data_IF_686150192686
#
_entry.id   IF_686150192686
#
_cell.length_a   1.000
_cell.length_b   1.000
_cell.length_c   1.000
_cell.angle_alpha   90.00
_cell.angle_beta   90.00
_cell.angle_gamma   90.00
#
_symmetry.space_group_name_H-M   'P 1'
#
loop_
_entity.id
_entity.type
_entity.pdbx_description
1 polymer ?
#
# COMPACT_ATOMS: atom_id res chain seq x y z
N UNK A 1 10.49 17.78 39.34
CA UNK A 1 8.89 17.37 39.17
C UNK A 1 8.16 18.86 39.94
N UNK A 2 8.58 19.81 40.59
CA UNK A 2 8.27 20.82 41.68
C UNK A 2 7.94 21.99 39.99
N UNK A 3 8.77 21.88 38.80
CA UNK A 3 8.99 23.02 38.05
C UNK A 3 7.89 22.52 37.02
N UNK A 4 7.07 21.47 37.09
CA UNK A 4 5.95 20.78 36.61
C UNK A 4 4.99 20.57 37.04
N UNK A 5 4.71 20.84 37.92
CA UNK A 5 3.57 20.51 38.84
C UNK A 5 3.10 22.17 38.90
N UNK A 6 4.34 23.10 39.35
CA UNK A 6 4.38 25.16 39.45
C UNK A 6 3.10 25.60 37.67
N UNK A 7 4.04 24.58 36.45
CA UNK A 7 2.95 24.19 35.20
C UNK A 7 1.96 24.13 35.07
N UNK A 8 1.80 23.17 35.76
CA UNK A 8 0.63 22.26 35.38
C UNK A 8 -0.86 23.04 36.35
N UNK A 9 0.10 23.86 37.47
CA UNK A 9 -1.29 24.78 37.88
C UNK A 9 -1.58 26.46 37.72
N UNK A 10 -0.42 26.62 36.49
CA UNK A 10 -0.24 28.02 35.93
C UNK A 10 0.22 28.68 36.36
N UNK A 11 1.26 28.56 37.62
CA UNK A 11 2.02 29.33 38.30
C UNK A 11 3.51 29.52 37.61
N UNK A 12 4.02 28.79 36.68
CA UNK A 12 5.28 28.95 35.81
C UNK A 12 4.72 28.50 34.43
N UNK A 13 5.39 29.30 33.37
CA UNK A 13 5.34 29.30 31.97
C UNK A 13 5.42 27.62 31.25
N UNK A 14 5.24 27.89 30.41
CA UNK A 14 4.67 26.42 29.96
C UNK A 14 6.43 26.07 28.94
N UNK A 15 6.21 24.52 29.19
CA UNK A 15 7.75 24.17 28.45
C UNK A 15 7.81 24.38 27.06
N UNK A 16 8.63 24.95 26.22
CA UNK A 16 8.56 25.10 25.04
C UNK A 16 9.74 23.96 24.06
N UNK A 17 8.90 22.99 23.09
CA UNK A 17 9.73 22.50 22.34
C UNK A 17 11.14 22.53 21.50
N UNK A 18 11.75 22.16 21.79
CA UNK A 18 13.52 22.60 21.50
C UNK A 18 13.55 22.48 19.66
N UNK A 19 12.47 21.35 19.10
CA UNK A 19 12.38 21.25 17.92
C UNK A 19 11.78 22.51 16.92
N UNK A 20 10.57 22.13 17.33
CA UNK A 20 9.30 23.10 16.54
C UNK A 20 9.23 24.48 17.65
N UNK A 21 9.71 25.03 18.73
CA UNK A 21 9.59 26.19 19.34
C UNK A 21 8.00 26.58 19.56
N UNK A 22 7.25 25.57 19.80
CA UNK A 22 5.96 25.44 19.88
C UNK A 22 6.16 25.60 21.40
N UNK A 23 4.84 25.38 22.18
CA UNK A 23 4.63 25.48 23.79
C UNK A 23 4.36 23.94 23.75
N UNK A 24 4.77 23.55 24.66
CA UNK A 24 4.40 22.11 25.36
C UNK A 24 2.97 21.95 26.25
N UNK A 25 1.98 21.30 25.80
CA UNK A 25 1.02 21.14 27.15
C UNK A 25 1.65 20.56 28.85
N UNK A 26 1.25 21.59 30.03
CA UNK A 26 2.17 21.54 30.95
C UNK A 26 1.57 19.99 31.36
N UNK A 27 0.40 19.94 31.38
CA UNK A 27 -0.50 18.32 31.74
C UNK A 27 0.30 17.43 31.24
N UNK A 28 1.00 17.30 29.57
CA UNK A 28 1.97 16.25 29.71
C UNK A 28 2.81 15.74 30.44
N UNK A 29 2.52 14.22 30.63
CA UNK A 29 3.12 13.87 31.98
C UNK A 29 5.15 13.41 31.11
N UNK A 30 6.57 13.85 31.78
CA UNK A 30 7.44 13.76 31.89
C UNK A 30 8.32 12.73 30.40
N UNK A 31 7.40 11.36 30.44
CA UNK A 31 7.40 10.83 29.48
C UNK A 31 7.76 10.82 28.01
N UNK A 32 6.52 11.32 27.39
CA UNK A 32 5.54 11.81 26.71
C UNK A 32 6.54 13.13 26.30
N UNK A 33 6.80 13.56 26.82
CA UNK A 33 7.91 14.80 26.41
C UNK A 33 9.08 14.82 26.54
N UNK A 34 9.94 13.97 27.05
CA UNK A 34 11.15 13.33 27.05
C UNK A 34 11.23 12.55 26.08
N UNK A 35 12.24 12.36 24.48
CA UNK A 35 12.87 12.07 23.69
C UNK A 35 13.63 10.89 23.98
N UNK A 36 13.31 9.44 24.39
CA UNK A 36 13.79 8.08 24.71
C UNK A 36 15.45 8.47 23.81
N UNK A 37 16.52 7.85 24.83
CA UNK A 37 17.75 8.10 23.99
C UNK A 37 18.12 6.98 22.60
N UNK A 38 17.20 5.63 22.05
CA UNK A 38 17.24 4.96 21.06
C UNK A 38 16.58 5.44 20.11
N UNK A 39 16.04 7.16 19.80
CA UNK A 39 15.92 7.82 18.89
C UNK A 39 16.45 8.76 18.73
N UNK A 40 17.85 9.02 18.92
CA UNK A 40 18.92 9.86 19.15
C UNK A 40 18.64 10.83 20.13
N UNK A 41 18.24 10.70 21.15
CA UNK A 41 18.03 10.98 22.59
C UNK A 41 19.73 11.64 23.47
N UNK A 42 20.70 12.67 22.61
CA UNK A 42 20.92 13.59 23.27
C UNK A 42 20.34 14.93 23.78
N UNK A 43 19.28 14.64 23.10
CA UNK A 43 18.26 16.03 23.40
C UNK A 43 18.20 16.65 25.22
N UNK A 44 18.64 17.45 25.82
CA UNK A 44 18.88 18.49 26.49
C UNK A 44 17.46 19.09 27.39
N UNK A 45 16.70 18.72 26.10
CA UNK A 45 14.92 19.46 26.34
C UNK A 45 13.80 18.74 26.26
N UNK A 46 12.39 19.04 26.69
CA UNK A 46 11.43 18.43 25.91
C UNK A 46 10.88 18.66 24.59
N UNK A 47 10.72 17.63 23.53
CA UNK A 47 10.09 17.70 22.27
C UNK A 47 9.28 16.48 22.30
N UNK A 48 8.29 17.21 21.35
CA UNK A 48 7.46 16.10 21.07
C UNK A 48 7.54 15.69 19.87
N UNK A 49 8.66 15.77 19.08
CA UNK A 49 9.02 14.78 17.86
C UNK A 49 8.63 13.92 17.24
N UNK A 50 8.94 13.04 18.84
CA UNK A 50 9.05 11.13 18.49
C UNK A 50 7.62 10.20 18.52
N UNK A 51 6.32 11.54 19.25
CA UNK A 51 5.05 11.55 19.51
C UNK A 51 4.15 12.02 18.05
N UNK A 52 5.22 12.35 17.10
CA UNK A 52 4.61 12.64 15.73
C UNK A 52 4.30 11.59 14.91
N UNK A 53 3.25 11.15 13.93
CA UNK A 53 3.56 9.97 13.25
C UNK A 53 4.89 9.73 12.48
N UNK A 54 5.46 8.79 13.24
CA UNK A 54 6.74 8.52 11.81
C UNK A 54 6.51 8.74 10.52
N UNK A 55 7.05 9.44 9.73
CA UNK A 55 7.47 9.35 8.17
C UNK A 55 7.11 8.17 7.76
N UNK A 56 5.66 7.52 7.54
CA UNK A 56 5.75 6.15 6.87
C UNK A 56 5.50 5.98 5.21
N UNK A 57 6.89 6.29 4.97
CA UNK A 57 7.57 7.08 3.77
C UNK A 57 6.68 5.93 2.38
N UNK A 58 6.51 4.78 3.02
CA UNK A 58 6.11 3.86 1.68
C UNK A 58 4.45 3.40 1.73
N UNK A 59 3.82 3.85 2.34
CA UNK A 59 2.49 3.56 2.76
C UNK A 59 1.64 4.17 0.96
N UNK A 60 1.65 3.23 0.20
CA UNK A 60 0.41 3.80 -0.79
C UNK A 60 -0.83 4.20 -0.06
N UNK A 61 -0.84 5.29 -0.49
CA UNK A 61 -2.69 5.76 0.01
C UNK A 61 -3.46 5.14 -0.46
N UNK A 62 -4.76 4.70 0.00
CA UNK A 62 -5.97 3.74 -0.70
C UNK A 62 -6.24 4.32 -2.00
N UNK A 63 -6.12 5.61 -1.75
CA UNK A 63 -6.41 6.54 -3.39
C UNK A 63 -5.20 5.76 -4.91
N UNK A 64 -4.34 6.10 -4.17
CA UNK A 64 -2.66 5.30 -5.11
C UNK A 64 -3.12 3.94 -5.23
N UNK A 65 -3.20 3.45 -4.45
CA UNK A 65 -3.62 2.04 -4.71
C UNK A 65 -4.72 1.30 -5.74
N UNK A 66 -5.71 1.96 -5.47
CA UNK A 66 -6.77 2.18 -6.37
C UNK A 66 -6.71 2.63 -7.33
N UNK A 67 -5.79 3.34 -8.07
CA UNK A 67 -5.63 4.12 -9.13
C UNK A 67 -4.71 2.87 -9.97
N UNK A 68 -3.71 1.53 -9.23
CA UNK A 68 -3.10 1.26 -9.68
C UNK A 68 -3.42 0.16 -10.07
N UNK A 69 -4.91 -0.28 -9.22
CA UNK A 69 -5.95 -1.72 -9.66
C UNK A 69 -6.26 -1.19 -10.46
N UNK A 70 -6.74 0.06 -10.34
CA UNK A 70 -7.70 0.37 -12.19
C UNK A 70 -7.13 0.60 -13.44
N UNK A 71 -5.67 1.02 -13.27
CA UNK A 71 -5.05 1.02 -14.64
C UNK A 71 -4.19 -0.61 -14.68
N UNK A 72 -4.32 -1.53 -13.71
CA UNK A 72 -3.76 -2.96 -14.28
C UNK A 72 -5.02 -3.28 -14.60
N UNK A 73 -5.79 -3.08 -14.57
CA UNK A 73 -7.58 -4.03 -14.68
C UNK A 73 -7.78 -3.42 -16.26
N UNK A 74 -7.44 -2.10 -16.39
CA UNK A 74 -7.74 -1.58 -18.27
C UNK A 74 -6.74 -2.56 -18.93
N UNK A 75 -5.59 -2.39 -18.59
CA UNK A 75 -4.20 -3.22 -19.38
C UNK A 75 -4.64 -4.36 -19.47
N UNK A 76 -4.92 -5.24 -18.85
CA UNK A 76 -5.69 -6.79 -18.82
C UNK A 76 -6.85 -6.73 -19.83
N UNK A 77 -7.98 -6.22 -19.80
CA UNK A 77 -8.86 -5.58 -20.51
C UNK A 77 -9.04 -5.82 -21.90
N UNK A 78 -7.84 -4.77 -22.23
CA UNK A 78 -7.81 -4.22 -23.28
C UNK A 78 -6.66 -5.68 -23.82
N UNK A 79 -5.68 -6.19 -23.13
CA UNK A 79 -5.07 -7.48 -23.72
C UNK A 79 -6.12 -8.39 -23.94
N UNK A 80 -6.66 -8.80 -23.63
CA UNK A 80 -8.13 -9.74 -23.37
C UNK A 80 -9.02 -9.34 -24.55
N UNK A 81 -9.28 -8.31 -24.79
CA UNK A 81 -9.91 -8.48 -25.89
C UNK A 81 -9.45 -8.30 -27.25
N UNK A 82 -8.11 -8.07 -27.50
CA UNK A 82 -7.24 -7.85 -28.54
C UNK A 82 -6.98 -9.60 -28.83
N UNK A 83 -7.03 -10.41 -27.72
CA UNK A 83 -6.39 -11.42 -28.05
C UNK A 83 -7.94 -11.89 -28.31
N UNK A 84 -8.73 -12.29 -27.31
CA UNK A 84 -10.16 -12.73 -28.45
C UNK A 84 -10.97 -11.84 -29.59
N UNK A 85 -10.00 -10.80 -30.16
CA UNK A 85 -10.72 -10.86 -31.83
C UNK A 85 -9.82 -11.21 -32.71
N UNK A 86 -8.62 -11.43 -32.60
CA UNK A 86 -6.99 -11.55 -33.33
C UNK A 86 -7.06 -13.31 -33.13
N UNK A 87 -7.50 -13.88 -31.58
CA UNK A 87 -6.54 -15.29 -31.37
C UNK A 87 -4.84 -15.18 -31.09
N UNK A 88 -4.23 -13.90 -31.30
CA UNK A 88 -3.13 -13.40 -30.95
C UNK A 88 -2.43 -13.73 -29.47
N UNK A 89 -1.51 -14.31 -29.79
CA UNK A 89 -1.08 -15.05 -28.58
C UNK A 89 -1.21 -16.52 -28.05
N UNK A 90 -2.31 -17.34 -28.81
CA UNK A 90 -1.79 -18.27 -28.99
C UNK A 90 -1.11 -19.46 -30.45
N UNK A 91 -0.47 -20.64 -29.89
CA UNK A 91 0.51 -20.87 -31.01
C UNK A 91 -0.28 -22.43 -30.78
N UNK A 92 -0.32 -22.96 -32.50
CA UNK A 92 -0.93 -24.21 -32.92
C UNK A 92 0.26 -25.18 -31.94
N UNK A 93 0.01 -26.28 -31.11
CA UNK A 93 -0.23 -27.04 -30.41
C UNK A 93 0.74 -26.65 -28.87
N UNK A 94 0.32 -25.24 -28.54
CA UNK A 94 0.29 -24.82 -27.36
C UNK A 94 -1.30 -25.93 -25.99
N UNK A 95 -0.25 -25.85 -25.17
CA UNK A 95 -1.28 -26.52 -24.14
C UNK A 95 -1.74 -25.24 -22.96
N UNK A 96 -3.14 -25.55 -23.20
CA UNK A 96 -3.98 -24.32 -22.29
C UNK A 96 -4.80 -25.19 -21.40
N UNK A 97 -5.48 -24.63 -20.29
CA UNK A 97 -6.38 -24.86 -19.49
C UNK A 97 -8.03 -24.16 -20.50
N UNK A 98 -8.75 -25.27 -20.63
CA UNK A 98 -10.10 -24.54 -21.02
C UNK A 98 -11.55 -25.26 -20.73
N UNK A 99 -12.26 -24.47 -20.44
CA UNK A 99 -14.26 -25.21 -19.86
C UNK A 99 -14.55 -26.06 -21.68
N UNK A 100 -14.64 -27.50 -21.07
CA UNK A 100 -15.00 -28.32 -22.47
C UNK A 100 -16.70 -28.29 -21.65
N UNK A 101 -17.45 -27.44 -23.26
CA UNK A 101 -18.71 -27.05 -23.32
C UNK A 101 -18.79 -26.08 -22.05
N UNK A 102 -18.28 -24.91 -21.75
CA UNK A 102 -18.58 -24.23 -21.11
C UNK A 102 -18.99 -24.86 -19.29
N UNK A 103 -18.56 -26.14 -19.06
CA UNK A 103 -18.67 -26.57 -17.82
C UNK A 103 -17.23 -26.62 -16.97
N UNK A 104 -17.48 -26.91 -15.59
CA UNK A 104 -16.38 -26.74 -14.48
C UNK A 104 -16.38 -28.36 -14.71
N UNK A 105 -14.91 -28.48 -14.18
CA UNK A 105 -13.51 -27.96 -14.24
C UNK A 105 -13.15 -27.54 -15.85
N UNK A 106 -12.05 -26.92 -14.89
CA UNK A 106 -11.44 -26.70 -16.44
C UNK A 106 -10.19 -27.80 -16.37
N UNK A 107 -9.78 -28.33 -17.71
CA UNK A 107 -9.41 -29.41 -18.51
C UNK A 107 -8.35 -28.88 -19.49
N UNK A 108 -6.92 -29.45 -19.28
CA UNK A 108 -5.90 -29.26 -20.20
C UNK A 108 -6.37 -29.31 -21.90
N UNK A 109 -6.18 -28.83 -22.66
CA UNK A 109 -6.72 -28.66 -24.41
C UNK A 109 -5.09 -28.23 -24.68
N UNK A 110 -4.83 -29.06 -26.29
CA UNK A 110 -4.19 -28.37 -26.93
C UNK A 110 -4.79 -27.88 -27.80
N UNK A 111 -4.11 -26.65 -28.51
CA UNK A 111 -4.73 -25.78 -29.65
C UNK A 111 -3.98 -26.62 -30.63
N UNK A 112 -5.45 -27.04 -31.68
CA UNK A 112 -5.22 -27.57 -32.85
C UNK A 112 -5.06 -26.46 -33.71
N UNK A 113 -5.67 -25.45 -33.79
CA UNK A 113 -5.99 -24.15 -34.61
C UNK A 113 -6.48 -23.11 -33.96
N UNK A 114 -5.79 -22.01 -35.30
CA UNK A 114 -6.54 -20.70 -34.85
C UNK A 114 -6.76 -19.73 -35.67
N UNK A 115 -8.07 -19.61 -35.62
CA UNK A 115 -8.48 -18.67 -36.91
C UNK A 115 -7.96 -17.58 -36.97
N UNK A 116 -7.74 -16.60 -37.66
CA UNK A 116 -7.43 -15.24 -37.74
C UNK A 116 -8.70 -14.52 -36.96
N UNK A 117 -9.68 -15.01 -36.80
CA UNK A 117 -11.41 -14.58 -35.92
C UNK A 117 -11.38 -14.52 -34.86
N UNK A 118 -9.98 -15.76 -34.24
CA UNK A 118 -9.85 -15.50 -32.48
C UNK A 118 -10.77 -16.97 -32.29
N UNK A 119 -11.03 -17.62 -32.94
CA UNK A 119 -11.67 -18.91 -33.00
C UNK A 119 -11.07 -20.23 -32.64
N UNK A 120 -10.84 -20.81 -32.02
CA UNK A 120 -9.57 -21.78 -31.19
C UNK A 120 -9.89 -23.36 -31.09
N UNK A 121 -9.93 -23.91 -31.86
CA UNK A 121 -10.16 -25.69 -31.97
C UNK A 121 -9.14 -26.09 -31.02
N UNK A 122 -10.21 -26.53 -30.32
CA UNK A 122 -9.00 -27.07 -28.93
C UNK A 122 -9.33 -28.85 -28.62
N UNK A 123 -8.29 -29.76 -28.79
CA UNK A 123 -8.33 -31.12 -28.51
C UNK A 123 -8.08 -31.03 -26.60
N UNK A 124 -9.20 -31.60 -26.36
CA UNK A 124 -9.24 -32.31 -24.98
C UNK A 124 -8.87 -33.54 -24.77
N UNK A 125 -7.69 -33.65 -24.11
CA UNK A 125 -7.85 -35.01 -23.03
C UNK A 125 -9.04 -35.68 -21.88
#
# INVERSE_FOLDING_TARGET
RELQAARASGSAAPAIDIKSGQMINPHNPEFITKKPWYLGGDSTGPTLDHQAQGEVSEVLTLSKADALAKSHRSSLKSKISSINKTGKGFEVGMWVEALKRNKRPYLMAQVLKVSKRGEIDLKYE
#
